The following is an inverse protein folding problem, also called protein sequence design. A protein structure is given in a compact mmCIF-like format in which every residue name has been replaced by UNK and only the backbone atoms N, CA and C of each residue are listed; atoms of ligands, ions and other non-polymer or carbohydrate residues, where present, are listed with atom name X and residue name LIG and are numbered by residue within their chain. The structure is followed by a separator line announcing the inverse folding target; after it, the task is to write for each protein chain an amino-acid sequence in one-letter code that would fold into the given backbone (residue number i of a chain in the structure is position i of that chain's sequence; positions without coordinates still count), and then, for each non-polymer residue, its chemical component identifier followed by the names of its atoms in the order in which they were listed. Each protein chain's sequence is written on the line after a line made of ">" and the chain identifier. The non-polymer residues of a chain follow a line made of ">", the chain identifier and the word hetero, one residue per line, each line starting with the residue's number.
data_IF_571249481482
#
_entry.id   IF_571249481482
#
_cell.length_a   1.000
_cell.length_b   1.000
_cell.length_c   1.000
_cell.angle_alpha   90.00
_cell.angle_beta   90.00
_cell.angle_gamma   90.00
#
_symmetry.space_group_name_H-M   'P 1'
#
loop_
_entity.id
_entity.type
_entity.pdbx_description
1 polymer ?
#
# COMPACT_ATOMS: atom_id res chain seq x y z
N UNK A 1 -12.38 19.11 4.53
CA UNK A 1 -11.75 18.88 3.07
C UNK A 1 -10.09 18.76 3.11
N UNK A 2 -9.71 18.12 2.74
CA UNK A 2 -8.29 17.61 2.64
C UNK A 2 -7.79 18.70 1.51
N UNK A 3 -6.53 19.51 2.14
CA UNK A 3 -6.20 20.43 1.21
C UNK A 3 -5.32 19.76 0.23
N UNK A 4 -4.92 20.69 -0.65
CA UNK A 4 -4.16 19.92 -1.89
C UNK A 4 -3.02 20.40 -1.83
N UNK A 5 -2.33 21.45 -0.51
CA UNK A 5 -0.98 21.83 -0.39
C UNK A 5 -0.27 20.99 0.25
N UNK A 6 -1.34 19.73 0.94
CA UNK A 6 -0.78 19.08 1.90
C UNK A 6 -0.13 17.40 1.06
N UNK A 7 -0.76 17.28 -0.08
CA UNK A 7 0.59 16.35 -1.01
C UNK A 7 1.43 17.12 -1.42
N UNK A 8 2.86 15.80 -1.19
CA UNK A 8 4.29 16.49 -1.56
C UNK A 8 4.26 14.84 -2.77
N UNK A 9 5.17 15.43 -3.26
CA UNK A 9 5.95 14.09 -4.34
C UNK A 9 6.98 13.75 -3.94
N UNK A 10 7.77 12.34 -3.16
CA UNK A 10 8.33 12.15 -3.06
C UNK A 10 9.29 10.70 -3.42
N UNK A 11 10.33 10.80 -3.76
CA UNK A 11 11.78 10.30 -4.97
C UNK A 11 11.73 9.00 -4.19
N UNK A 12 11.85 8.22 -4.67
CA UNK A 12 12.69 6.82 -4.34
C UNK A 12 13.15 6.18 -5.89
N UNK A 13 14.61 6.56 -5.76
CA UNK A 13 15.07 6.31 -7.28
C UNK A 13 14.07 6.54 -8.42
N UNK A 14 13.74 6.59 -9.11
CA UNK A 14 13.05 6.93 -10.47
C UNK A 14 11.27 6.27 -10.35
N UNK A 15 11.15 6.43 -8.53
CA UNK A 15 10.08 6.32 -8.55
C UNK A 15 9.50 7.34 -7.84
N UNK A 16 8.01 8.35 -7.96
CA UNK A 16 7.56 9.37 -7.67
C UNK A 16 6.58 9.37 -7.26
N UNK A 17 6.65 9.26 -5.89
CA UNK A 17 5.39 9.05 -4.58
C UNK A 17 4.50 9.88 -4.20
N UNK A 18 3.22 10.27 -4.48
CA UNK A 18 2.16 11.00 -4.05
C UNK A 18 1.94 10.54 -3.06
N UNK A 19 2.38 11.53 -1.89
CA UNK A 19 1.77 11.56 -0.33
C UNK A 19 1.02 12.29 -0.06
N UNK A 20 0.22 12.40 0.51
CA UNK A 20 -0.52 13.05 1.79
C UNK A 20 -0.10 13.12 3.08
N UNK A 21 0.32 14.35 3.75
CA UNK A 21 0.76 14.67 4.78
C UNK A 21 0.40 15.51 5.68
N UNK A 22 0.01 15.01 7.01
CA UNK A 22 -0.53 16.12 7.91
C UNK A 22 -0.54 15.98 9.15
N UNK A 23 -0.57 16.73 10.23
CA UNK A 23 -0.57 16.82 11.38
C UNK A 23 0.99 17.22 11.96
N UNK A 24 1.30 17.00 12.95
CA UNK A 24 2.64 17.32 13.77
C UNK A 24 2.89 16.04 15.20
N UNK A 25 4.09 15.71 14.91
CA UNK A 25 4.04 14.36 16.63
C UNK A 25 4.86 13.44 15.60
N UNK A 26 4.40 12.26 16.28
CA UNK A 26 5.07 11.28 16.20
C UNK A 26 4.66 10.37 14.64
N UNK A 27 5.82 9.97 13.66
CA UNK A 27 4.32 9.92 12.22
C UNK A 27 4.05 8.42 11.91
N UNK A 28 2.90 8.45 11.56
CA UNK A 28 2.23 7.33 11.45
C UNK A 28 2.29 6.97 9.80
N UNK A 29 2.58 5.79 8.89
CA UNK A 29 2.59 5.77 7.64
C UNK A 29 1.04 4.64 7.33
N UNK A 30 0.59 5.03 6.81
CA UNK A 30 -0.73 4.02 6.24
C UNK A 30 -0.63 3.88 5.03
N UNK A 31 -0.26 2.61 4.57
CA UNK A 31 -0.71 2.21 3.43
C UNK A 31 -2.03 0.84 3.01
N UNK A 32 -2.51 1.78 1.84
CA UNK A 32 -3.74 0.97 1.35
C UNK A 32 -3.39 0.22 0.51
N UNK A 33 -4.69 -0.80 0.49
CA UNK A 33 -4.84 -2.21 -0.72
C UNK A 33 -4.91 -1.88 -1.96
N UNK A 34 -5.71 -2.98 -2.22
CA UNK A 34 -6.58 -2.69 -3.94
C UNK A 34 -8.43 -3.17 -3.91
N UNK A 35 -8.68 -2.50 -4.12
CA UNK A 35 -8.47 -1.42 -5.32
C UNK A 35 -8.91 -0.14 -4.92
N UNK A 36 -7.32 0.33 -3.97
CA UNK A 36 -7.26 1.65 -3.28
C UNK A 36 -6.79 2.65 -3.55
N UNK A 37 -6.98 3.87 -2.71
CA UNK A 37 -5.91 5.02 -2.92
C UNK A 37 -5.69 5.34 -1.60
N UNK A 38 -5.09 6.31 -1.33
CA UNK A 38 -4.34 7.08 -0.01
C UNK A 38 -6.40 7.56 0.60
N UNK A 39 -6.93 8.30 -0.04
CA UNK A 39 -8.11 8.46 0.36
C UNK A 39 -9.31 7.39 0.98
N UNK A 40 -8.88 5.81 1.25
CA UNK A 40 -9.34 4.67 1.82
C UNK A 40 -8.91 5.18 3.65
N UNK A 41 -7.89 6.19 3.88
CA UNK A 41 -7.64 6.20 5.28
C UNK A 41 -8.13 8.20 5.71
N UNK A 42 -9.30 8.25 4.83
CA UNK A 42 -9.87 9.65 5.21
C UNK A 42 -10.06 9.98 6.69
N UNK A 43 -10.83 8.71 7.18
CA UNK A 43 -11.47 8.80 8.61
C UNK A 43 -10.16 8.41 9.52
N UNK A 44 -9.39 7.77 9.40
CA UNK A 44 -8.26 7.60 10.10
C UNK A 44 -6.98 8.84 10.09
N UNK A 45 -7.14 9.61 9.26
CA UNK A 45 -6.24 10.64 8.75
C UNK A 45 -6.85 12.26 9.91
N UNK A 46 -7.93 12.16 10.39
CA UNK A 46 -8.69 12.62 10.76
C UNK A 46 -8.70 12.89 12.19
N UNK A 47 -8.74 11.45 12.43
CA UNK A 47 -8.67 11.36 13.56
C UNK A 47 -7.26 11.08 14.80
N UNK A 48 -6.43 10.70 13.95
CA UNK A 48 -4.83 10.56 14.25
C UNK A 48 -4.39 12.12 14.32
N UNK A 49 -4.45 12.78 13.30
CA UNK A 49 -4.01 14.27 13.31
C UNK A 49 -4.60 15.42 14.85
N UNK A 50 -6.17 14.42 15.10
CA UNK A 50 -6.47 15.42 15.96
C UNK A 50 -6.28 15.05 17.59
N UNK A 51 -5.37 13.20 17.29
CA UNK A 51 -4.55 12.82 18.50
C UNK A 51 -3.39 13.50 18.47
N UNK A 52 -2.58 14.26 17.58
CA UNK A 52 -1.32 14.50 18.05
C UNK A 52 -0.41 13.55 17.02
N UNK A 53 -0.64 13.41 16.16
CA UNK A 53 0.26 12.35 15.20
C UNK A 53 0.63 13.14 13.83
N UNK A 54 1.59 13.33 13.52
CA UNK A 54 2.05 13.04 11.96
C UNK A 54 1.19 12.00 11.06
N UNK A 55 0.73 12.28 10.24
CA UNK A 55 0.16 11.39 8.97
C UNK A 55 1.19 11.49 7.93
N UNK A 56 1.50 10.19 6.78
CA UNK A 56 1.50 10.08 5.61
C UNK A 56 0.95 9.33 4.97
N UNK A 57 0.49 9.62 3.81
CA UNK A 57 -0.45 8.05 3.32
C UNK A 57 -0.18 8.47 1.79
N UNK A 58 0.58 7.87 1.22
CA UNK A 58 0.96 7.53 0.03
C UNK A 58 -0.49 6.79 -1.23
N UNK A 59 -0.42 7.39 -2.28
CA UNK A 59 -0.77 6.25 -3.31
C UNK A 59 0.74 5.23 -3.22
N UNK A 60 0.54 4.04 -3.18
CA UNK A 60 1.11 3.36 -3.29
C UNK A 60 1.57 2.95 -4.32
N UNK A 61 2.38 2.51 -4.77
CA UNK A 61 3.37 2.39 -6.16
C UNK A 61 2.39 1.52 -7.31
N UNK A 62 2.17 1.99 -8.32
CA UNK A 62 0.92 1.35 -9.12
C UNK A 62 -0.44 2.36 -9.32
N UNK A 63 -0.49 2.79 -8.03
CA UNK A 63 -2.02 3.60 -7.70
C UNK A 63 -2.12 5.10 -7.91
N UNK A 64 -2.72 5.77 -7.98
CA UNK A 64 -3.30 7.10 -8.08
C UNK A 64 -2.43 7.74 -8.99
N UNK A 65 -1.45 9.30 -8.13
CA UNK A 65 -1.15 9.75 -8.99
C UNK A 65 0.50 9.30 -8.89
N UNK A 66 0.76 8.20 -8.15
CA UNK A 66 2.26 7.42 -7.96
C UNK A 66 2.54 6.79 -9.37
N UNK A 67 4.00 6.76 -9.60
CA UNK A 67 4.56 6.23 -10.61
C UNK A 67 3.95 4.83 -10.82
N UNK A 68 3.90 4.26 -11.87
CA UNK A 68 3.42 3.04 -12.67
C UNK A 68 4.07 2.73 -13.48
N UNK A 69 5.26 1.77 -12.74
CA UNK A 69 6.23 1.30 -13.65
C UNK A 69 5.73 0.10 -14.41
N UNK A 70 6.09 -0.35 -15.52
CA UNK A 70 5.67 -1.54 -16.41
C UNK A 70 5.93 -3.03 -15.86
N UNK A 71 7.26 -2.63 -15.56
CA UNK A 71 8.03 -3.89 -15.31
C UNK A 71 7.45 -4.49 -13.83
N UNK A 72 7.12 -6.09 -13.98
CA UNK A 72 6.81 -6.77 -13.06
C UNK A 72 7.61 -7.16 -12.02
N UNK A 73 8.66 -6.65 -11.67
CA UNK A 73 10.16 -6.66 -11.06
C UNK A 73 10.48 -5.45 -9.80
N UNK A 74 9.76 -4.40 -10.90
CA UNK A 74 9.37 -3.03 -9.87
C UNK A 74 8.58 -3.04 -8.55
N UNK A 75 7.34 -4.62 -8.89
CA UNK A 75 6.14 -4.22 -7.44
C UNK A 75 6.67 -5.82 -6.88
N UNK A 76 7.59 -5.78 -6.50
CA UNK A 76 8.44 -6.93 -5.59
C UNK A 76 8.42 -6.44 -4.24
N UNK A 77 9.06 -6.74 -3.06
CA UNK A 77 7.86 -6.73 -1.77
C UNK A 77 9.27 -5.97 -1.72
N UNK A 78 10.28 -5.81 -2.35
CA UNK A 78 11.46 -5.11 -1.91
C UNK A 78 11.55 -3.67 -1.85
N UNK A 79 11.07 -3.39 -3.47
CA UNK A 79 10.93 -2.12 -3.68
C UNK A 79 9.69 -1.86 -2.83
N UNK A 80 8.73 -2.20 -2.94
CA UNK A 80 7.32 -1.90 -2.25
C UNK A 80 7.66 -1.39 -0.74
N UNK A 81 8.58 -2.28 0.11
CA UNK A 81 8.86 -1.95 1.55
C UNK A 81 10.34 -0.44 1.48
N UNK A 82 10.77 -0.37 0.14
CA UNK A 82 11.53 0.54 -0.13
C UNK A 82 10.98 1.93 -0.46
N UNK A 83 9.90 2.14 -0.71
CA UNK A 83 8.94 3.01 -0.62
C UNK A 83 8.75 3.87 0.62
N UNK A 84 8.58 2.98 1.12
CA UNK A 84 7.39 3.50 2.56
C UNK A 84 8.96 4.36 3.79
N UNK A 85 10.42 3.52 3.66
CA UNK A 85 11.60 3.74 4.16
C UNK A 85 11.71 5.24 3.38
N UNK A 86 11.79 5.18 2.53
CA UNK A 86 12.09 6.54 1.22
C UNK A 86 11.13 7.88 1.99
N UNK A 87 9.41 7.33 1.81
CA UNK A 87 8.41 8.73 2.82
C UNK A 87 9.19 8.88 4.52
N UNK A 88 9.76 7.58 5.14
CA UNK A 88 10.03 7.76 6.69
C UNK A 88 11.48 8.90 6.68
N UNK A 89 12.21 8.91 5.58
CA UNK A 89 13.73 9.44 4.97
C UNK A 89 13.03 11.00 4.91
N UNK A 90 12.45 10.81 3.90
CA UNK A 90 11.88 12.38 3.57
C UNK A 90 11.17 13.26 4.35
N UNK A 91 10.46 12.67 5.65
CA UNK A 91 9.94 12.97 7.03
C UNK A 91 10.96 13.28 8.03
N UNK A 92 12.18 13.04 7.74
CA UNK A 92 13.40 13.20 8.79
C UNK A 92 12.98 12.36 10.11
N UNK A 93 12.70 11.14 10.45
CA UNK A 93 12.42 10.74 11.41
C UNK A 93 13.42 8.91 11.46
N UNK A 94 13.45 8.81 12.12
CA UNK A 94 14.97 7.59 12.60
C UNK A 94 13.64 6.39 12.75
N UNK A 95 12.31 6.72 13.72
CA UNK A 95 11.56 5.41 13.24
C UNK A 95 10.31 6.33 13.31
N UNK A 96 9.26 5.24 12.92
CA UNK A 96 7.71 5.65 12.65
C UNK A 96 7.08 4.20 13.22
N UNK A 97 5.44 4.39 13.06
CA UNK A 97 4.74 3.54 12.92
C UNK A 97 3.85 3.46 11.48
N UNK A 98 3.57 1.93 11.33
CA UNK A 98 2.88 1.33 9.90
C UNK A 98 1.94 0.48 9.96
N UNK A 99 0.81 1.28 9.45
CA UNK A 99 -0.55 1.08 9.45
C UNK A 99 -0.23 0.34 7.82
N UNK A 100 -1.23 -0.68 7.79
CA UNK A 100 -1.36 -1.42 6.07
C UNK A 100 -2.74 -2.08 6.38
N UNK A 101 -3.18 -2.31 5.13
CA UNK A 101 -4.71 -2.62 5.24
C UNK A 101 -4.68 -3.42 4.06
N UNK A 102 -5.05 -4.81 3.54
CA UNK A 102 -4.98 -5.35 2.20
C UNK A 102 -3.77 -5.82 1.56
N UNK A 103 -3.36 -5.21 0.86
CA UNK A 103 -2.16 -5.32 -0.08
C UNK A 103 -1.75 -4.52 0.55
N UNK A 104 -1.49 -3.43 1.22
CA UNK A 104 -0.56 -2.89 2.26
C UNK A 104 -0.58 -3.56 3.52
N UNK A 105 -1.15 -4.64 3.75
CA UNK A 105 -0.45 -5.36 5.59
C UNK A 105 0.77 -6.13 4.88
N UNK A 106 1.26 -7.11 4.09
CA UNK A 106 1.92 -7.65 3.57
C UNK A 106 3.11 -6.32 3.49
N UNK A 107 3.39 -5.13 3.00
CA UNK A 107 4.06 -4.72 2.85
C UNK A 107 4.24 -4.09 4.22
N UNK A 108 3.47 -3.19 5.11
CA UNK A 108 3.64 -3.25 6.51
C UNK A 108 4.81 -4.42 7.37
N UNK A 109 4.19 -5.50 7.25
CA UNK A 109 4.87 -6.69 7.42
C UNK A 109 6.21 -6.80 7.25
N UNK A 110 6.50 -6.78 5.53
CA UNK A 110 7.53 -6.90 5.63
C UNK A 110 8.61 -5.93 5.94
N UNK A 111 7.71 -4.48 5.68
CA UNK A 111 8.44 -3.40 6.08
C UNK A 111 9.47 -3.29 7.22
N UNK A 112 8.51 -4.25 8.51
CA UNK A 112 9.09 -3.82 10.05
C UNK A 112 9.83 -5.38 10.45
N UNK A 113 9.46 -6.13 9.18
CA UNK A 113 11.00 -7.24 9.21
C UNK A 113 12.08 -7.09 8.48
N UNK A 114 12.20 -6.45 7.32
CA UNK A 114 13.33 -5.90 7.24
C UNK A 114 14.12 -4.81 7.41
N UNK A 115 13.55 -3.54 8.17
CA UNK A 115 13.75 -2.86 8.98
C UNK A 115 13.47 -2.47 10.33
N UNK A 116 13.84 -3.25 11.66
CA UNK A 116 13.08 -3.70 12.76
C UNK A 116 13.41 -1.97 13.04
N UNK A 117 14.49 -1.74 13.06
CA UNK A 117 14.73 -0.58 13.39
C UNK A 117 14.16 1.05 13.38
N UNK A 118 13.60 0.72 12.24
CA UNK A 118 13.11 2.22 11.85
C UNK A 118 11.28 1.55 12.30
N UNK A 119 10.86 0.98 12.39
CA UNK A 119 9.50 0.20 12.36
C UNK A 119 9.29 0.24 14.41
N UNK A 120 8.54 1.39 14.71
CA UNK A 120 8.60 1.37 16.45
C UNK A 120 6.94 0.55 16.37
N UNK A 121 6.23 0.37 15.51
CA UNK A 121 4.89 -0.57 15.56
C UNK A 121 4.20 -0.56 14.24
N UNK A 122 3.71 -1.77 14.48
CA UNK A 122 3.05 -2.19 12.88
C UNK A 122 1.62 -2.63 13.61
N UNK A 123 0.76 -2.44 12.26
CA UNK A 123 -0.39 -2.91 12.24
C UNK A 123 -1.16 -2.99 11.16
N UNK A 124 -1.17 -4.73 11.02
CA UNK A 124 -2.01 -4.94 9.53
C UNK A 124 -3.24 -5.88 9.76
N UNK A 125 -3.78 -5.16 8.91
CA UNK A 125 -5.65 -5.08 8.64
C UNK A 125 -5.79 -5.80 7.24
N UNK A 126 -6.93 -6.94 7.97
CA UNK A 126 -7.20 -7.47 6.75
C UNK A 126 -6.96 -9.11 6.63
N UNK A 127 -5.04 -8.99 6.26
CA UNK A 127 -4.41 -10.06 6.12
C UNK A 127 -3.34 -10.16 7.43
N UNK A 128 -3.43 -10.91 8.27
CA UNK A 128 -2.49 -11.19 9.06
C UNK A 128 -1.40 -11.69 8.49
N UNK A 129 -0.07 -11.35 9.29
CA UNK A 129 1.15 -12.30 9.31
C UNK A 129 1.24 -13.64 9.07
N UNK A 130 1.73 -14.30 8.10
CA UNK A 130 1.71 -15.24 7.99
C UNK A 130 3.23 -15.83 7.28
N UNK A 131 3.49 -16.71 8.02
CA UNK A 131 5.29 -17.44 7.39
C UNK A 131 4.42 -18.99 6.51
N UNK A 132 5.00 -18.49 5.19
CA UNK A 132 4.63 -19.47 4.33
C UNK A 132 5.99 -19.93 3.45
N UNK A 133 5.88 -21.41 3.48
CA UNK A 133 7.58 -21.86 3.06
C UNK A 133 7.23 -22.24 1.34
N UNK A 134 5.33 -21.72 0.95
CA UNK A 134 5.57 -21.83 -0.75
C UNK A 134 5.42 -20.35 -0.78
N UNK A 135 5.78 -19.91 -2.35
CA UNK A 135 5.40 -18.66 -2.69
C UNK A 135 3.79 -18.67 -2.88
N UNK A 136 3.59 -17.31 -2.82
CA UNK A 136 2.00 -17.16 -2.23
C UNK A 136 0.93 -17.51 -3.78
N UNK A 137 1.32 -17.14 -4.55
CA UNK A 137 0.67 -17.55 -5.90
C UNK A 137 0.56 -19.59 -5.88
N UNK A 138 1.65 -19.69 -5.84
CA UNK A 138 1.52 -21.73 -6.01
C UNK A 138 0.67 -21.85 -4.26
N UNK A 139 0.15 -21.48 -3.05
CA UNK A 139 -0.41 -21.54 -1.85
C UNK A 139 -1.51 -21.48 -2.48
N UNK A 140 -1.86 -20.12 -3.16
CA UNK A 140 -2.99 -20.30 -3.40
C UNK A 140 -3.98 -20.55 -4.72
N UNK A 141 -3.30 -21.13 -5.56
CA UNK A 141 -3.34 -22.57 -6.85
C UNK A 141 -3.40 -23.75 -5.66
N UNK A 142 -2.70 -24.04 -4.66
CA UNK A 142 -3.25 -25.19 -4.10
C UNK A 142 -4.17 -25.23 -3.55
N UNK A 143 -4.55 -24.32 -2.79
CA UNK A 143 -5.64 -24.23 -1.87
C UNK A 143 -7.13 -23.53 -2.69
N UNK A 144 -7.28 -23.09 -3.66
CA UNK A 144 -8.12 -22.77 -4.49
C UNK A 144 -8.23 -23.32 -5.99
N UNK A 145 -7.56 -24.84 -5.88
CA UNK A 145 -7.61 -25.39 -7.18
C UNK A 145 -8.93 -25.63 -7.67
N UNK A 146 -10.05 -25.85 -7.03
CA UNK A 146 -10.95 -26.51 -7.63
C UNK A 146 -12.07 -25.22 -7.54
N UNK A 147 -12.30 -24.04 -7.25
CA UNK A 147 -12.95 -22.77 -7.10
C UNK A 147 -12.41 -21.38 -7.60
N UNK A 148 -12.85 -20.63 -8.42
CA UNK A 148 -12.21 -19.44 -8.77
C UNK A 148 -12.12 -18.10 -7.71
N UNK A 149 -10.82 -18.08 -7.73
CA UNK A 149 -9.89 -16.92 -6.69
C UNK A 149 -9.35 -16.21 -7.75
N UNK A 150 -9.83 -15.09 -7.42
CA UNK A 150 -9.43 -13.57 -8.27
C UNK A 150 -7.86 -13.47 -8.73
N UNK A 151 -6.88 -13.57 -7.40
CA UNK A 151 -5.56 -13.59 -7.48
C UNK A 151 -4.86 -14.43 -8.36
N UNK A 152 -5.79 -15.89 -8.37
CA UNK A 152 -4.77 -16.22 -9.56
C UNK A 152 -5.23 -16.34 -11.52
N UNK A 153 -6.51 -15.38 -11.21
CA UNK A 153 -7.16 -14.59 -12.13
C UNK A 153 -6.51 -13.68 -13.09
N UNK A 154 -5.80 -12.86 -12.14
CA UNK A 154 -4.91 -11.42 -12.01
C UNK A 154 -3.98 -12.03 -12.46
N UNK A 155 -3.06 -12.98 -12.31
CA UNK A 155 -2.17 -13.72 -12.84
C UNK A 155 -1.84 -13.14 -14.38
N UNK A 156 -2.73 -13.64 -15.45
CA UNK A 156 -2.85 -13.48 -17.05
C UNK A 156 -3.26 -11.83 -17.09
N UNK A 157 -1.56 -11.39 -17.72
CA UNK A 157 -2.15 -10.12 -18.13
C UNK A 157 -3.00 -9.87 -18.91
N UNK A 158 -3.44 -8.50 -19.65
CA UNK A 158 -4.20 -8.01 -20.29
C UNK A 158 -5.59 -8.30 -20.33
N UNK A 159 -5.59 -9.52 -19.35
CA UNK A 159 -7.26 -9.89 -19.49
C UNK A 159 -8.18 -9.62 -18.72
N UNK A 160 -8.14 -9.58 -17.43
CA UNK A 160 -8.79 -8.84 -16.13
C UNK A 160 -8.37 -7.33 -16.69
N UNK A 161 -7.56 -6.46 -17.32
CA UNK A 161 -7.85 -5.06 -17.45
C UNK A 161 -8.67 -4.71 -18.83
N UNK A 162 -8.43 -5.35 -19.54
CA UNK A 162 -9.73 -5.65 -20.93
C UNK A 162 -11.37 -5.71 -20.02
N UNK A 163 -11.34 -6.67 -19.27
CA UNK A 163 -12.91 -6.91 -18.47
C UNK A 163 -13.16 -6.05 -17.82
N UNK A 164 -12.53 -5.37 -16.75
CA UNK A 164 -12.77 -3.81 -15.85
C UNK A 164 -12.58 -3.16 -16.70
N UNK A 165 -11.87 -2.82 -17.17
CA UNK A 165 -12.23 -1.09 -17.91
C UNK A 165 -13.36 -1.30 -19.37
N UNK A 166 -14.13 -2.41 -19.25
CA UNK A 166 -15.33 -1.46 -19.96
C UNK A 166 -16.31 -0.87 -19.87
N UNK A 167 -16.46 -1.21 -18.30
CA UNK A 167 -17.05 -0.11 -17.71
C UNK A 167 -16.78 0.27 -15.68
N UNK A 168 -15.93 0.87 -15.65
CA UNK A 168 -15.25 0.96 -14.62
C UNK A 168 -15.61 1.15 -13.81
N UNK A 169 -17.15 2.06 -13.46
CA UNK A 169 -18.13 2.56 -12.53
C UNK A 169 -18.47 1.10 -11.86
N UNK A 170 -18.83 -0.20 -13.26
CA UNK A 170 -19.60 -1.12 -13.05
C UNK A 170 -18.78 -1.89 -11.76
N UNK A 171 -17.19 -2.44 -12.65
CA UNK A 171 -16.42 -3.24 -12.14
C UNK A 171 -16.07 -2.44 -10.73
N UNK A 172 -15.99 -0.96 -10.19
CA UNK A 172 -15.51 -0.85 -8.76
C UNK A 172 -16.73 -1.05 -7.74
N UNK A 173 -18.25 -1.07 -8.26
CA UNK A 173 -19.73 -1.08 -7.85
C UNK A 173 -19.46 -2.70 -7.13
N UNK A 174 -19.11 -3.55 -8.32
CA UNK A 174 -18.87 -4.49 -8.21
C UNK A 174 -17.67 -4.90 -6.93
N UNK A 175 -17.11 -4.41 -6.69
CA UNK A 175 -15.81 -4.90 -5.96
C UNK A 175 -15.81 -4.31 -4.56
N UNK A 176 -16.64 -3.10 -4.04
CA UNK A 176 -17.25 -2.60 -3.06
C UNK A 176 -18.72 -3.01 -2.71
#
# INVERSE_FOLDING_TARGET
>A
MFNQKNFKIIKNKDIEINTYIDGEGPLVIMAHGWPESWYSWRHQITSLVKNGFKVAVPDMRGYGKTSKPTEIDAYNIMELTSDIIAIADEMKVDNFSLIGHDWGAPVAWNTSLYHPDRVNKVCGMSVPYVVSKMPPIETMKFLFKDVFFYMIYFQEEGRVEKELEQDMRKSLIAVY
#
